data_IF_107846939282
#
_entry.id   IF_107846939282
#
_cell.length_a   1.000
_cell.length_b   1.000
_cell.length_c   1.000
_cell.angle_alpha   90.00
_cell.angle_beta   90.00
_cell.angle_gamma   90.00
#
_symmetry.space_group_name_H-M   'P 1'
#
loop_
_entity.id
_entity.type
_entity.pdbx_description
1 polymer ?
#
# COMPACT_ATOMS: atom_id res chain seq x y z
N UNK A 1 -0.56 1.46 2.10
CA UNK A 1 -1.63 2.62 2.48
C UNK A 1 -0.42 3.57 2.77
N UNK A 2 -1.37 4.86 2.92
CA UNK A 2 -0.47 6.32 3.39
C UNK A 2 0.45 6.57 4.70
N UNK A 3 0.36 5.66 5.29
CA UNK A 3 1.05 5.60 6.61
C UNK A 3 2.32 5.21 6.98
N UNK A 4 2.57 3.78 6.00
CA UNK A 4 4.33 3.09 5.84
C UNK A 4 4.68 3.26 5.10
N UNK A 5 4.37 3.77 3.54
CA UNK A 5 4.65 3.35 2.92
C UNK A 5 5.93 4.74 1.91
N UNK A 6 5.63 6.20 2.20
CA UNK A 6 6.09 7.07 2.04
C UNK A 6 7.65 6.87 2.20
N UNK A 7 8.31 6.57 3.39
CA UNK A 7 9.53 6.67 3.51
C UNK A 7 10.03 5.41 2.56
N UNK A 8 9.53 4.49 2.22
CA UNK A 8 9.71 2.94 1.45
C UNK A 8 10.40 3.99 0.09
N UNK A 9 9.20 4.41 -0.36
CA UNK A 9 9.64 5.21 -1.71
C UNK A 9 10.93 6.31 -2.14
N UNK A 10 10.95 7.01 -0.65
CA UNK A 10 11.93 7.73 -0.79
C UNK A 10 13.18 7.21 -0.96
N UNK A 11 12.76 5.74 0.24
CA UNK A 11 14.88 4.90 0.11
C UNK A 11 14.75 4.36 -1.47
N UNK A 12 13.93 3.94 -2.09
CA UNK A 12 14.12 3.54 -3.36
C UNK A 12 14.77 4.70 -4.20
N UNK A 13 14.15 5.90 -4.03
CA UNK A 13 14.01 7.01 -4.84
C UNK A 13 15.73 7.52 -4.64
N UNK A 14 16.39 7.24 -3.24
CA UNK A 14 17.59 8.15 -2.99
C UNK A 14 18.41 6.98 -3.62
N UNK A 15 18.44 5.68 -3.52
CA UNK A 15 18.98 4.43 -4.18
C UNK A 15 19.18 4.57 -5.73
N UNK A 16 18.34 5.59 -6.47
CA UNK A 16 18.02 5.55 -8.31
C UNK A 16 17.22 3.77 -8.51
N UNK A 17 16.24 3.56 -7.33
CA UNK A 17 16.11 1.83 -7.52
C UNK A 17 14.27 2.09 -8.00
N UNK A 18 13.40 1.17 -8.59
CA UNK A 18 12.50 1.40 -9.27
C UNK A 18 11.64 0.13 -8.40
N UNK A 19 10.97 0.06 -8.51
CA UNK A 19 9.72 -0.64 -7.89
C UNK A 19 10.01 -1.92 -8.70
N UNK A 20 10.19 -2.85 -8.67
CA UNK A 20 10.96 -4.18 -9.42
C UNK A 20 9.47 -5.18 -10.32
N UNK A 21 8.43 -5.00 -9.78
CA UNK A 21 7.16 -5.57 -10.31
C UNK A 21 6.02 -4.82 -9.95
N UNK A 22 5.34 -3.48 -10.66
CA UNK A 22 4.68 -2.41 -10.26
C UNK A 22 3.57 -3.21 -10.67
N UNK A 23 3.08 -4.11 -11.41
CA UNK A 23 1.79 -5.05 -11.63
C UNK A 23 1.84 -5.84 -10.42
N UNK A 24 2.38 -6.50 -9.58
CA UNK A 24 2.49 -7.21 -8.54
C UNK A 24 2.50 -6.13 -6.73
N UNK A 25 1.89 -4.98 -7.17
CA UNK A 25 1.56 -4.13 -6.57
C UNK A 25 0.71 -3.01 -6.61
N UNK A 26 0.07 -2.67 -5.23
CA UNK A 26 -1.26 -2.29 -5.74
C UNK A 26 -1.46 -0.86 -3.94
N UNK A 27 -1.71 0.16 -4.03
CA UNK A 27 -2.10 0.93 -2.66
C UNK A 27 -3.31 1.50 -2.89
N UNK A 28 -3.66 1.71 -1.32
CA UNK A 28 -4.88 2.13 -1.38
C UNK A 28 -5.27 3.52 -0.07
N UNK A 29 -6.08 4.38 -0.08
CA UNK A 29 -6.14 5.49 0.89
C UNK A 29 -6.94 4.81 2.17
N UNK A 30 -6.86 4.27 3.20
CA UNK A 30 -7.99 4.02 3.99
C UNK A 30 -7.61 4.47 5.72
N UNK A 31 -6.08 4.52 6.01
CA UNK A 31 -6.05 5.00 7.22
C UNK A 31 -6.42 6.74 7.74
N UNK A 32 -6.84 7.69 7.19
CA UNK A 32 -6.12 9.36 7.06
C UNK A 32 -7.31 9.62 6.38
N UNK A 33 -8.64 8.85 5.62
CA UNK A 33 -9.75 9.21 4.73
C UNK A 33 -10.69 10.09 6.09
N UNK A 34 -10.81 10.81 5.51
CA UNK A 34 -12.02 11.20 6.41
C UNK A 34 -13.26 10.70 6.83
N UNK A 35 -14.00 10.68 7.97
CA UNK A 35 -15.53 9.99 7.79
C UNK A 35 -16.46 10.78 7.68
N UNK A 36 -16.05 11.83 7.06
CA UNK A 36 -17.38 12.92 7.04
C UNK A 36 -16.98 13.47 5.53
N UNK A 37 -16.34 13.31 4.58
CA UNK A 37 -15.67 13.88 3.64
C UNK A 37 -15.02 12.99 2.69
N UNK A 38 -14.99 12.52 1.39
CA UNK A 38 -14.04 12.03 0.61
C UNK A 38 -13.23 13.54 -0.01
N UNK A 39 -13.17 14.91 0.62
CA UNK A 39 -12.04 15.69 0.10
C UNK A 39 -10.89 15.60 0.92
N UNK A 40 -9.80 15.56 -0.06
CA UNK A 40 -8.12 16.00 0.58
C UNK A 40 -7.48 16.80 1.51
N UNK A 41 -8.42 18.26 1.46
CA UNK A 41 -8.72 19.32 2.03
C UNK A 41 -9.01 18.88 3.15
N UNK A 42 -10.06 18.56 3.60
CA UNK A 42 -10.70 18.48 4.77
C UNK A 42 -9.93 17.63 5.81
N UNK A 43 -9.28 17.18 5.02
CA UNK A 43 -8.23 16.20 6.56
C UNK A 43 -7.41 17.03 7.13
N UNK A 44 -6.85 16.96 8.23
CA UNK A 44 -5.46 17.39 9.13
C UNK A 44 -4.57 17.43 8.11
N UNK A 45 -3.59 18.28 8.35
CA UNK A 45 -2.31 18.84 7.73
C UNK A 45 -1.47 17.53 7.27
N UNK A 46 -1.27 16.55 8.47
CA UNK A 46 -0.34 15.54 8.15
C UNK A 46 -1.11 14.28 7.79
N UNK A 47 -2.31 13.91 7.85
CA UNK A 47 -3.35 13.22 6.42
C UNK A 47 -3.12 13.55 5.09
N UNK A 48 -3.57 14.96 5.21
CA UNK A 48 -3.48 15.88 3.89
C UNK A 48 -2.34 15.12 3.36
N UNK A 49 -0.87 15.54 3.61
CA UNK A 49 0.35 15.10 3.22
C UNK A 49 0.77 14.08 2.97
N UNK A 50 0.28 12.74 3.71
CA UNK A 50 0.48 11.26 3.56
C UNK A 50 -0.33 10.96 2.41
N UNK A 51 -1.89 11.03 2.05
CA UNK A 51 -2.76 11.25 1.02
C UNK A 51 -1.80 12.01 -0.17
N UNK A 52 -1.50 13.04 -0.17
CA UNK A 52 -0.73 13.16 -1.34
C UNK A 52 0.54 12.61 -1.93
N UNK A 53 1.62 12.42 -0.51
CA UNK A 53 2.65 11.60 -0.87
C UNK A 53 2.55 10.15 -1.45
N UNK A 54 1.28 10.05 -1.29
CA UNK A 54 0.97 8.37 -1.41
C UNK A 54 0.38 8.10 -3.25
N UNK A 55 -0.20 9.63 -3.76
CA UNK A 55 -0.74 9.77 -4.95
C UNK A 55 0.76 10.11 -5.59
N UNK A 56 1.21 11.12 -5.66
CA UNK A 56 2.69 11.32 -6.48
C UNK A 56 3.54 9.96 -6.53
N UNK A 57 3.77 9.36 -5.49
CA UNK A 57 4.69 8.10 -5.19
C UNK A 57 4.19 6.87 -5.85
N UNK A 58 2.85 6.93 -6.27
CA UNK A 58 2.38 5.86 -6.66
C UNK A 58 2.41 6.12 -8.47
N UNK A 59 2.35 7.56 -8.73
CA UNK A 59 2.08 8.15 -10.22
C UNK A 59 3.40 7.72 -10.41
N UNK A 60 4.63 8.50 -10.01
CA UNK A 60 5.94 7.89 -10.04
C UNK A 60 6.78 6.61 -10.32
N UNK A 61 6.29 6.04 -9.43
CA UNK A 61 6.50 4.05 -9.64
C UNK A 61 5.80 3.57 -10.31
N UNK A 62 4.56 4.02 -10.69
CA UNK A 62 3.71 3.35 -12.02
C UNK A 62 3.23 1.91 -11.05
N UNK A 63 2.62 2.55 -9.55
CA UNK A 63 1.89 1.60 -8.63
C UNK A 63 0.34 1.76 -8.75
N UNK A 64 -0.81 1.01 -9.04
CA UNK A 64 -2.11 1.05 -9.18
C UNK A 64 -2.25 1.64 -7.64
N UNK A 65 -3.05 3.03 -7.56
CA UNK A 65 -3.81 3.24 -6.63
C UNK A 65 -5.64 3.52 -6.62
N UNK A 66 -5.93 2.82 -5.15
CA UNK A 66 -7.16 2.85 -5.20
C UNK A 66 -7.54 4.56 -4.29
N UNK A 67 -7.86 5.36 -5.02
CA UNK A 67 -7.71 6.91 -4.34
C UNK A 67 -9.14 6.98 -3.79
N UNK A 68 -9.26 8.20 -3.25
CA UNK A 68 -10.49 8.54 -2.20
C UNK A 68 -11.77 8.93 -2.98
N UNK A 69 -11.18 8.57 -4.78
CA UNK A 69 -12.50 9.57 -5.72
C UNK A 69 -12.62 7.60 -6.17
N UNK A 70 -11.79 6.20 -6.03
CA UNK A 70 -11.99 5.28 -6.71
C UNK A 70 -13.09 4.34 -6.43
N UNK A 71 -14.17 4.04 -7.12
CA UNK A 71 -15.21 3.22 -6.76
C UNK A 71 -14.81 2.23 -5.76
N UNK A 72 -13.89 1.61 -5.94
CA UNK A 72 -13.44 0.26 -5.10
C UNK A 72 -12.11 0.37 -3.79
N UNK A 73 -12.45 2.21 -3.20
CA UNK A 73 -11.28 2.23 -2.39
C UNK A 73 -11.86 2.03 -1.15
N UNK A 74 -11.12 1.14 -0.28
CA UNK A 74 -11.75 1.18 0.81
C UNK A 74 -10.33 0.19 1.55
N UNK A 75 -10.52 -0.40 2.90
CA UNK A 75 -9.84 -0.97 3.79
C UNK A 75 -8.19 -2.17 2.82
N UNK A 76 -7.24 -1.88 3.29
CA UNK A 76 -6.71 -2.68 2.26
C UNK A 76 -7.00 -4.13 2.09
N UNK A 77 -7.04 -4.90 3.92
CA UNK A 77 -7.36 -5.85 3.54
C UNK A 77 -8.92 -6.43 3.43
N UNK A 78 -10.04 -4.95 3.07
CA UNK A 78 -11.23 -5.59 2.80
C UNK A 78 -11.21 -5.62 0.76
N UNK A 79 -10.58 -4.60 0.51
CA UNK A 79 -10.21 -4.64 -1.02
C UNK A 79 -9.25 -5.84 -1.18
N UNK A 80 -8.52 -5.98 -0.74
CA UNK A 80 -7.75 -7.13 -1.48
C UNK A 80 -8.35 -8.32 -1.78
N UNK A 81 -9.03 -9.30 -0.96
CA UNK A 81 -9.64 -10.02 -1.28
C UNK A 81 -10.96 -9.55 -2.44
N UNK A 82 -11.83 -8.67 -2.42
CA UNK A 82 -12.78 -8.37 -2.86
C UNK A 82 -12.49 -8.11 -4.61
N UNK A 83 -11.06 -7.57 -4.66
CA UNK A 83 -11.03 -7.21 -5.95
C UNK A 83 -9.94 -8.30 -7.18
N UNK A 84 -10.02 -9.60 -5.65
CA UNK A 84 -9.03 -10.80 -6.68
C UNK A 84 -7.87 -10.59 -6.45
N UNK A 85 -7.52 -9.74 -5.42
CA UNK A 85 -5.94 -9.35 -5.45
C UNK A 85 -5.06 -10.40 -4.17
N UNK A 86 -6.57 -11.12 -3.26
CA UNK A 86 -5.97 -12.14 -2.55
C UNK A 86 -6.19 -13.61 -3.17
N UNK A 87 -5.18 -14.17 -3.42
CA UNK A 87 -5.73 -15.58 -4.31
C UNK A 87 -4.75 -16.79 -2.91
N UNK A 88 -5.75 -18.43 -3.43
CA UNK A 88 -4.41 -19.21 -2.68
C UNK A 88 -3.49 -19.36 -2.75
N UNK A 89 -2.68 -19.84 -2.16
CA UNK A 89 -1.50 -20.15 -2.32
C UNK A 89 0.04 -18.68 -3.03
N UNK A 90 -0.65 -17.67 -2.39
CA UNK A 90 0.15 -16.42 -2.70
C UNK A 90 0.93 -15.84 -1.06
N UNK A 91 2.24 -15.78 -1.68
CA UNK A 91 2.59 -14.69 -0.21
C UNK A 91 2.48 -13.63 -0.89
N UNK A 92 1.95 -12.81 0.49
CA UNK A 92 1.26 -11.06 1.03
C UNK A 92 2.17 -10.79 1.73
N UNK A 93 2.47 -9.42 1.50
CA UNK A 93 2.90 -8.64 2.34
C UNK A 93 2.47 -6.97 2.42
N UNK A 94 2.19 -6.68 3.57
CA UNK A 94 1.92 -5.07 3.31
C UNK A 94 2.14 -4.24 4.81
N UNK A 95 2.53 -3.34 4.54
CA UNK A 95 3.00 -2.27 5.57
C UNK A 95 2.10 -1.97 6.78
N UNK A 96 1.10 -3.09 7.22
CA UNK A 96 0.38 -3.44 8.12
C UNK A 96 0.05 -4.09 8.83
N UNK A 97 -0.12 -4.20 10.04
CA UNK A 97 -0.41 -5.52 11.39
C UNK A 97 -1.15 -6.57 10.76
N UNK A 98 -2.32 -6.01 10.64
CA UNK A 98 -3.21 -7.34 10.06
C UNK A 98 -3.37 -7.79 8.66
N UNK A 99 -2.07 -7.83 8.10
CA UNK A 99 -2.05 -8.31 6.73
C UNK A 99 -2.38 -9.93 7.30
N UNK A 100 -2.33 -10.41 8.17
CA UNK A 100 -2.62 -12.03 8.68
C UNK A 100 -3.90 -12.37 8.30
N UNK A 101 -4.76 -11.44 7.90
CA UNK A 101 -6.24 -11.32 6.94
C UNK A 101 -5.94 -11.75 6.19
N UNK A 102 -5.55 -11.87 5.33
CA UNK A 102 -4.88 -12.57 3.83
C UNK A 102 -5.06 -14.28 4.17
N UNK A 103 -4.90 -14.19 5.39
CA UNK A 103 -4.37 -16.36 5.20
C UNK A 103 -6.09 -17.04 5.17
N UNK A 104 -7.29 -16.21 5.37
CA UNK A 104 -8.37 -16.73 5.87
C UNK A 104 -8.85 -17.47 4.25
N UNK A 105 -7.80 -17.04 3.12
CA UNK A 105 -8.19 -17.62 1.64
C UNK A 105 -6.53 -18.40 1.22
N UNK A 106 -5.97 -19.25 2.24
CA UNK A 106 -4.95 -20.18 2.03
C UNK A 106 -3.85 -19.10 1.28
N UNK A 107 -3.86 -18.02 2.11
CA UNK A 107 -2.24 -17.43 1.70
C UNK A 107 -1.13 -17.55 2.55
N UNK A 108 -0.01 -17.24 2.65
CA UNK A 108 1.06 -16.74 3.44
C UNK A 108 1.48 -15.36 3.35
N UNK A 109 0.59 -15.32 4.86
CA UNK A 109 0.11 -13.62 4.91
C UNK A 109 1.17 -12.25 5.92
N UNK A 110 2.26 -11.66 6.01
CA UNK A 110 2.65 -11.22 6.91
C UNK A 110 2.94 -9.63 6.90
N UNK A 111 2.65 -8.82 7.88
CA UNK A 111 2.68 -7.29 8.16
C UNK A 111 4.47 -6.98 8.25
N UNK A 112 4.61 -6.26 7.71
CA UNK A 112 5.81 -6.02 7.41
C UNK A 112 6.42 -4.27 8.13
N UNK A 113 7.49 -3.71 8.15
CA UNK A 113 7.71 -3.17 8.64
C UNK A 113 8.46 -1.45 7.47
N UNK A 114 8.29 -0.55 7.53
CA UNK A 114 8.55 0.21 6.57
C UNK A 114 9.95 -0.14 5.52
N UNK A 115 11.14 -0.47 6.45
CA UNK A 115 12.29 -0.91 5.50
C UNK A 115 12.28 -2.37 4.98
N UNK A 116 11.52 -3.12 5.26
CA UNK A 116 10.95 -4.34 4.63
C UNK A 116 10.39 -4.27 3.43
N UNK A 117 8.88 -2.87 3.20
CA UNK A 117 8.91 -2.71 2.10
C UNK A 117 9.51 -2.19 1.36
N UNK A 118 10.21 -1.26 1.78
CA UNK A 118 11.43 -0.88 0.77
C UNK A 118 11.91 -1.96 -0.05
N UNK A 119 12.52 -2.92 0.91
CA UNK A 119 13.42 -4.41 0.36
C UNK A 119 12.01 -5.12 -0.68
N UNK A 120 10.65 -5.31 -0.26
CA UNK A 120 10.21 -5.94 -1.22
C UNK A 120 9.69 -5.43 -2.63
N UNK A 121 9.86 -3.84 -2.21
CA UNK A 121 9.52 -3.36 -3.78
C UNK A 121 10.59 -3.32 -4.43
N UNK A 122 11.90 -3.44 -3.99
CA UNK A 122 13.32 -3.33 -4.44
C UNK A 122 13.15 -4.83 -5.23
N UNK A 123 13.27 -5.47 -4.80
CA UNK A 123 13.93 -6.96 -4.99
C UNK A 123 12.71 -8.33 -5.06
N UNK A 124 11.55 -7.87 -4.50
CA UNK A 124 10.56 -9.19 -4.67
C UNK A 124 10.89 -10.59 -3.41
N UNK A 125 11.56 -10.49 -2.82
CA UNK A 125 12.05 -11.17 -1.81
C UNK A 125 11.67 -10.41 -0.22
N UNK A 126 11.57 -11.18 0.61
CA UNK A 126 11.53 -11.11 2.17
C UNK A 126 12.00 -11.96 2.76
N UNK A 127 12.98 -11.43 4.05
CA UNK A 127 13.43 -12.57 4.69
C UNK A 127 12.89 -12.77 5.94
N UNK A 128 12.10 -13.98 6.08
CA UNK A 128 11.43 -14.51 7.65
C UNK A 128 11.84 -15.63 7.81
#
# INVERSE_FOLDING_TARGET
>A
HEVTSPQAFDGLRAMGRKVRQPGKTFATMDHNVSTQTKDINASGEMARIQMQELIKNCAEFGVSLYDLNHPFQGIVHVIGPEQGMTLPGMTIVCGDSHTATHGAFGSLAFGIGTSEVEHVLATQTLKQ
#
